data_IF_635850963621
#
_entry.id   IF_635850963621
#
_cell.length_a   1.000
_cell.length_b   1.000
_cell.length_c   1.000
_cell.angle_alpha   90.00
_cell.angle_beta   90.00
_cell.angle_gamma   90.00
#
_symmetry.space_group_name_H-M   'P 1'
#
loop_
_entity.id
_entity.type
_entity.pdbx_description
1 polymer ?
#
# COMPACT_ATOMS: atom_id res chain seq x y z
N UNK A 1 36.58 -13.19 -5.85
CA UNK A 1 35.68 -13.17 -6.94
C UNK A 1 34.35 -13.13 -6.55
N UNK A 2 34.02 -11.84 -6.42
CA UNK A 2 32.63 -11.67 -6.36
C UNK A 2 31.35 -12.22 -6.89
N UNK A 3 30.89 -13.52 -5.67
CA UNK A 3 29.60 -14.31 -6.60
C UNK A 3 28.65 -13.75 -6.84
N UNK A 4 28.41 -14.35 -7.86
CA UNK A 4 26.77 -13.83 -8.80
C UNK A 4 25.79 -14.64 -6.99
N UNK A 5 25.61 -13.93 -6.56
CA UNK A 5 24.39 -13.54 -5.20
C UNK A 5 23.57 -12.70 -6.66
N UNK A 6 22.16 -13.54 -7.00
CA UNK A 6 21.38 -13.13 -7.85
C UNK A 6 20.52 -11.25 -7.01
N UNK A 7 21.11 -10.15 -6.68
CA UNK A 7 21.42 -8.84 -6.68
C UNK A 7 20.00 -8.64 -5.14
N UNK A 8 19.27 -9.79 -4.97
CA UNK A 8 18.08 -8.98 -3.60
C UNK A 8 18.74 -10.35 -2.36
N UNK A 9 18.68 -10.08 -1.58
CA UNK A 9 18.58 -10.90 -0.20
C UNK A 9 17.26 -11.24 -0.17
N UNK A 10 16.88 -12.65 -0.01
CA UNK A 10 15.03 -13.17 0.19
C UNK A 10 14.63 -12.43 1.47
N UNK A 11 15.64 -12.61 2.55
CA UNK A 11 15.32 -11.88 3.58
C UNK A 11 14.85 -10.21 4.06
N UNK A 12 15.67 -9.97 2.98
CA UNK A 12 15.47 -8.46 3.15
C UNK A 12 13.91 -8.22 2.08
N UNK A 13 13.64 -8.90 1.16
CA UNK A 13 12.68 -9.05 0.27
C UNK A 13 11.44 -9.48 1.35
N UNK A 14 11.26 -9.94 1.88
CA UNK A 14 10.58 -10.46 3.01
C UNK A 14 10.45 -9.29 3.82
N UNK A 15 11.22 -8.54 4.30
CA UNK A 15 11.26 -7.60 5.52
C UNK A 15 10.32 -6.34 4.47
N UNK A 16 10.77 -5.98 3.34
CA UNK A 16 9.97 -5.14 2.12
C UNK A 16 8.88 -5.36 1.88
N UNK A 17 8.32 -6.92 1.88
CA UNK A 17 7.10 -7.37 1.57
C UNK A 17 6.25 -6.93 2.91
N UNK A 18 6.83 -7.25 4.38
CA UNK A 18 6.29 -6.97 5.68
C UNK A 18 5.79 -5.76 5.98
N UNK A 19 6.86 -4.33 5.30
CA UNK A 19 6.64 -3.42 5.58
C UNK A 19 5.31 -2.84 4.68
N UNK A 20 5.66 -3.31 3.15
CA UNK A 20 4.31 -3.24 2.55
C UNK A 20 3.07 -3.10 3.00
N UNK A 21 3.20 -4.70 3.43
CA UNK A 21 1.32 -4.86 3.99
C UNK A 21 1.63 -3.77 4.90
N UNK A 22 2.08 -3.73 6.05
CA UNK A 22 1.78 -2.78 7.60
C UNK A 22 1.42 -1.58 6.52
N UNK A 23 2.11 -0.51 5.72
CA UNK A 23 1.92 0.49 5.20
C UNK A 23 0.60 0.53 4.32
N UNK A 24 0.15 -0.69 3.62
CA UNK A 24 -1.05 -0.85 3.19
C UNK A 24 -2.58 -1.11 4.50
N UNK A 25 -2.01 -1.40 5.19
CA UNK A 25 -3.06 -2.01 6.18
C UNK A 25 -3.07 -0.58 7.01
N UNK A 26 -2.44 0.24 7.39
CA UNK A 26 -2.23 1.85 8.07
C UNK A 26 -2.73 2.67 6.92
N UNK A 27 -2.83 2.75 5.62
CA UNK A 27 -3.40 3.52 4.79
C UNK A 27 -4.98 3.26 4.39
N UNK A 28 -5.49 1.73 4.71
CA UNK A 28 -6.92 1.59 5.12
C UNK A 28 -7.74 1.95 5.92
N UNK A 29 -6.32 2.04 7.45
CA UNK A 29 -7.03 2.48 8.65
C UNK A 29 -7.13 3.91 8.68
N UNK A 30 -6.84 4.33 8.17
CA UNK A 30 -5.99 6.09 8.37
C UNK A 30 -7.31 6.81 7.40
N UNK A 31 -7.63 6.02 5.88
CA UNK A 31 -8.79 6.16 5.25
C UNK A 31 -10.11 6.00 5.56
N UNK A 32 -10.42 5.17 6.44
CA UNK A 32 -11.52 4.60 7.07
C UNK A 32 -11.76 5.97 8.22
N UNK A 33 -10.69 5.59 9.05
CA UNK A 33 -10.99 7.11 9.96
C UNK A 33 -10.92 8.43 9.79
N UNK A 34 -10.45 8.28 8.63
CA UNK A 34 -10.73 9.80 7.91
C UNK A 34 -12.10 10.18 7.31
N UNK A 35 -12.72 8.87 7.05
CA UNK A 35 -13.88 8.71 5.78
C UNK A 35 -15.49 9.16 7.13
N UNK A 36 -14.94 8.56 8.41
CA UNK A 36 -15.44 8.42 9.47
C UNK A 36 -15.74 9.85 9.94
N UNK A 37 -14.63 10.70 10.10
CA UNK A 37 -14.78 11.99 10.38
C UNK A 37 -15.30 12.59 9.28
N UNK A 38 -15.19 12.61 7.90
CA UNK A 38 -15.33 13.26 6.89
C UNK A 38 -16.73 13.25 6.78
N UNK A 39 -17.39 12.03 7.34
CA UNK A 39 -19.28 11.79 6.94
C UNK A 39 -19.46 12.96 8.17
N UNK A 40 -19.19 12.29 9.52
CA UNK A 40 -19.35 13.16 10.87
C UNK A 40 -19.63 14.75 10.88
N UNK A 41 -18.52 15.28 10.15
CA UNK A 41 -18.91 16.47 10.02
C UNK A 41 -19.86 17.53 10.27
N UNK A 42 -20.27 18.18 11.27
CA UNK A 42 -21.58 19.47 10.90
C UNK A 42 -20.91 20.68 9.89
N UNK A 43 -20.06 20.64 9.13
CA UNK A 43 -20.07 21.81 8.26
C UNK A 43 -20.92 21.82 7.67
N UNK A 44 -21.52 23.02 7.78
CA UNK A 44 -22.60 23.87 6.55
C UNK A 44 -21.67 24.48 5.50
N UNK A 45 -22.12 25.22 4.06
CA UNK A 45 -21.69 25.96 3.36
C UNK A 45 -21.85 24.99 2.21
N UNK A 46 -21.28 25.67 1.23
CA UNK A 46 -20.95 25.24 -0.22
C UNK A 46 -19.94 24.79 -0.60
N UNK A 47 -18.28 24.93 0.38
CA UNK A 47 -17.33 24.03 0.31
C UNK A 47 -17.54 22.57 0.95
N UNK A 48 -18.29 22.57 2.22
CA UNK A 48 -18.97 21.30 3.32
C UNK A 48 -19.40 20.23 2.16
N UNK A 49 -20.11 20.91 1.36
CA UNK A 49 -20.45 19.77 0.01
C UNK A 49 -20.21 19.40 -0.87
N UNK A 50 -18.62 20.34 -1.31
CA UNK A 50 -17.95 20.30 -2.15
C UNK A 50 -16.87 19.21 -1.63
N UNK A 51 -16.12 18.95 0.07
CA UNK A 51 -15.66 18.23 0.33
C UNK A 51 -16.30 16.78 0.66
N UNK A 52 -17.46 17.12 0.62
CA UNK A 52 -18.10 15.37 0.99
C UNK A 52 -18.21 15.01 -0.14
N UNK A 53 -18.66 15.60 -1.31
CA UNK A 53 -19.45 15.22 -2.75
C UNK A 53 -18.27 15.33 -3.65
N UNK A 54 -17.39 15.93 -3.48
CA UNK A 54 -16.12 15.45 -4.58
C UNK A 54 -14.33 15.53 -4.45
N UNK A 55 -14.34 15.77 -3.38
CA UNK A 55 -13.20 16.23 -3.12
C UNK A 55 -12.39 14.71 -1.76
N UNK A 56 -13.16 14.82 -1.10
CA UNK A 56 -13.45 13.67 0.04
C UNK A 56 -13.08 12.26 -1.22
N UNK A 57 -14.27 11.46 -1.36
CA UNK A 57 -14.04 10.15 -2.69
C UNK A 57 -13.45 10.24 -3.56
N UNK A 58 -13.16 11.33 -4.06
CA UNK A 58 -11.86 11.41 -5.17
C UNK A 58 -10.40 11.15 -4.34
N UNK A 59 -10.45 11.40 -3.13
CA UNK A 59 -8.92 11.32 -2.15
C UNK A 59 -8.75 9.88 -1.52
N UNK A 60 -10.14 9.21 -0.59
CA UNK A 60 -10.17 8.07 -1.10
C UNK A 60 -9.95 7.39 -2.23
N UNK A 61 -10.79 7.51 -3.39
CA UNK A 61 -10.28 6.41 -4.33
C UNK A 61 -8.72 6.42 -4.88
N UNK A 62 -7.85 7.84 -4.69
CA UNK A 62 -6.41 7.33 -4.96
C UNK A 62 -6.31 7.00 -3.40
N UNK A 63 -6.07 6.68 -2.32
CA UNK A 63 -5.58 6.39 -1.55
C UNK A 63 -5.63 4.73 -1.75
N UNK A 64 -7.15 4.59 -1.78
CA UNK A 64 -6.87 2.95 -2.35
C UNK A 64 -6.18 2.58 -3.31
N UNK A 65 -6.31 3.35 -4.22
CA UNK A 65 -5.38 2.76 -5.38
C UNK A 65 -3.94 2.94 -5.04
N UNK A 66 -3.04 3.88 -4.24
CA UNK A 66 -1.86 3.76 -3.64
C UNK A 66 -2.02 2.64 -2.92
N UNK A 67 -2.40 2.22 -1.89
CA UNK A 67 -2.87 0.85 -1.36
C UNK A 67 -2.34 -0.48 -2.05
N UNK A 68 -3.36 -0.54 -3.06
CA UNK A 68 -3.57 -1.92 -4.04
C UNK A 68 -2.14 -1.71 -4.80
N UNK A 69 -2.02 -0.80 -5.32
CA UNK A 69 -0.36 -0.48 -5.99
C UNK A 69 1.02 -0.96 -5.23
N UNK A 70 0.68 -0.85 -3.94
CA UNK A 70 1.44 -1.02 -2.74
C UNK A 70 1.85 -2.59 -2.95
N UNK A 71 0.46 -2.87 -2.85
CA UNK A 71 0.30 -4.58 -2.66
C UNK A 71 0.74 -5.46 -3.69
N UNK A 72 0.68 -4.91 -4.43
CA UNK A 72 0.92 -5.56 -6.29
C UNK A 72 2.70 -5.57 -6.24
N UNK A 73 3.20 -4.20 -5.62
CA UNK A 73 4.89 -4.28 -5.36
C UNK A 73 4.90 -5.55 -4.72
N UNK A 74 4.54 -5.88 -3.40
CA UNK A 74 4.87 -6.46 -2.62
C UNK A 74 3.96 -8.05 -3.21
N UNK A 75 3.34 -8.39 -3.71
CA UNK A 75 3.43 -9.59 -4.27
C UNK A 75 4.10 -10.07 -5.53
N UNK A 76 4.73 -9.21 -5.71
CA UNK A 76 5.74 -8.54 -7.07
C UNK A 76 6.84 -9.56 -6.52
N UNK A 77 7.29 -8.44 -5.62
CA UNK A 77 8.76 -8.93 -4.45
C UNK A 77 8.40 -9.90 -3.84
N UNK A 78 7.30 -10.60 -3.57
CA UNK A 78 7.25 -11.96 -2.78
C UNK A 78 7.30 -13.25 -4.04
N UNK A 79 6.89 -13.10 -4.76
CA UNK A 79 6.94 -13.84 -6.37
C UNK A 79 8.89 -13.83 -6.99
N UNK A 80 8.94 -12.92 -6.90
CA UNK A 80 10.61 -12.64 -7.00
C UNK A 80 11.31 -13.49 -6.23
N UNK A 81 11.06 -13.46 -5.04
CA UNK A 81 11.65 -14.09 -3.51
C UNK A 81 11.76 -15.77 -3.75
N UNK A 82 10.71 -16.24 -3.96
CA UNK A 82 10.12 -17.58 -4.27
C UNK A 82 10.69 -18.30 -5.75
N UNK A 83 10.74 -17.23 -6.78
CA UNK A 83 11.82 -17.94 -8.03
C UNK A 83 13.22 -17.96 -7.10
N UNK A 84 13.62 -17.01 -7.08
CA UNK A 84 14.76 -17.19 -6.48
C UNK A 84 15.60 -18.26 -5.07
N UNK A 85 14.45 -18.36 -4.07
CA UNK A 85 14.49 -19.42 -3.27
C UNK A 85 14.81 -20.76 -4.18
N UNK A 86 13.75 -20.96 -5.30
CA UNK A 86 13.60 -22.29 -6.52
C UNK A 86 14.81 -22.23 -7.41
N UNK A 87 15.44 -21.00 -7.51
CA UNK A 87 16.74 -21.35 -8.75
C UNK A 87 17.83 -21.50 -7.83
N UNK A 88 18.47 -20.55 -7.09
CA UNK A 88 19.18 -20.65 -5.73
C UNK A 88 19.43 -22.01 -5.20
N UNK A 89 18.34 -22.74 -4.98
CA UNK A 89 18.52 -23.88 -4.07
C UNK A 89 18.78 -25.21 -5.01
N UNK A 90 19.02 -25.12 -6.38
CA UNK A 90 19.28 -25.91 -7.63
C UNK A 90 20.97 -25.75 -7.72
#
# INVERSE_FOLDING_TARGET
MGEAFLGNNPEDMQELVTKINQAVEQIHQAVSGLDAKATSVQWHGQDANNFKHTEWPQHKSQLNKVAEDLRSVGQNVAKQRQQQIETSGH
#
